data_IF_509493537037
#
_entry.id   IF_509493537037
#
_cell.length_a   1.000
_cell.length_b   1.000
_cell.length_c   1.000
_cell.angle_alpha   90.00
_cell.angle_beta   90.00
_cell.angle_gamma   90.00
#
_symmetry.space_group_name_H-M   'P 1'
#
loop_
_entity.id
_entity.type
_entity.pdbx_description
1 polymer ?
#
# COMPACT_ATOMS: atom_id res chain seq x y z
N UNK A 1 -7.34 -5.22 13.36
CA UNK A 1 -8.64 -5.60 13.46
C UNK A 1 -8.84 -7.38 12.33
N UNK A 2 -9.31 -7.79 13.28
CA UNK A 2 -9.21 -9.38 12.71
C UNK A 2 -10.10 -9.59 10.95
N UNK A 3 -9.50 -10.21 10.16
CA UNK A 3 -8.53 -11.13 10.19
C UNK A 3 -7.20 -10.40 10.23
N UNK A 4 -6.50 -9.70 10.05
CA UNK A 4 -5.55 -9.11 9.64
C UNK A 4 -4.63 -8.78 10.59
N UNK A 5 -4.89 -9.46 11.88
CA UNK A 5 -4.40 -9.76 13.11
C UNK A 5 -2.55 -10.63 13.22
N UNK A 6 -2.81 -11.38 12.48
CA UNK A 6 -1.59 -12.58 11.73
C UNK A 6 -0.67 -11.40 11.24
N UNK A 7 -1.01 -11.12 9.76
CA UNK A 7 -0.40 -10.42 9.65
C UNK A 7 0.65 -9.26 10.35
N UNK A 8 0.28 -8.54 11.21
CA UNK A 8 0.41 -7.60 11.98
C UNK A 8 1.20 -7.94 13.49
N UNK A 9 1.08 -9.26 13.94
CA UNK A 9 1.41 -10.01 14.82
C UNK A 9 3.17 -10.37 13.88
N UNK A 10 3.26 -11.40 12.93
CA UNK A 10 4.51 -11.61 12.07
C UNK A 10 5.45 -10.36 11.57
N UNK A 11 4.23 -9.63 11.21
CA UNK A 11 5.32 -8.17 10.60
C UNK A 11 6.40 -7.54 12.12
N UNK A 12 5.41 -7.36 13.34
CA UNK A 12 6.10 -6.84 14.74
C UNK A 12 7.09 -7.71 15.10
N UNK A 13 6.94 -9.36 15.04
CA UNK A 13 8.02 -10.05 15.10
C UNK A 13 9.06 -9.79 13.89
N UNK A 14 8.95 -9.71 12.75
CA UNK A 14 9.81 -10.24 12.01
C UNK A 14 11.02 -8.80 11.53
N UNK A 15 10.32 -8.12 11.36
CA UNK A 15 10.88 -6.66 10.67
C UNK A 15 11.96 -6.08 11.74
N UNK A 16 12.01 -5.82 12.89
CA UNK A 16 12.99 -5.43 13.61
C UNK A 16 14.13 -5.96 13.30
N UNK A 17 14.22 -7.68 13.36
CA UNK A 17 15.24 -7.74 12.84
C UNK A 17 16.09 -8.01 11.95
N UNK A 18 15.45 -7.35 10.63
CA UNK A 18 15.79 -7.25 9.72
C UNK A 18 16.41 -5.75 9.53
N UNK A 19 16.14 -4.82 10.38
CA UNK A 19 16.26 -3.28 10.45
C UNK A 19 14.60 -2.79 9.87
N UNK A 20 13.49 -3.57 9.55
CA UNK A 20 12.34 -2.77 9.64
C UNK A 20 12.18 -2.37 10.60
N UNK A 21 10.69 -1.66 9.86
CA UNK A 21 10.08 -0.57 11.76
C UNK A 21 8.28 -1.37 11.27
N UNK A 22 8.09 -1.75 12.71
CA UNK A 22 6.40 -2.23 12.52
C UNK A 22 6.01 -1.01 14.04
N UNK A 23 4.74 -0.58 13.29
CA UNK A 23 4.33 0.81 14.31
C UNK A 23 2.99 0.12 14.21
N UNK A 24 2.53 -0.10 15.76
CA UNK A 24 0.95 -0.17 16.13
C UNK A 24 0.47 1.44 16.02
N UNK A 25 -0.30 1.63 15.75
CA UNK A 25 -0.90 2.77 15.77
C UNK A 25 -2.91 2.36 16.86
N UNK A 26 -3.19 3.19 17.32
CA UNK A 26 -4.59 3.40 17.96
C UNK A 26 -5.79 3.48 17.30
N UNK A 27 -5.84 3.75 15.93
CA UNK A 27 -6.43 3.65 15.00
C UNK A 27 -5.64 3.52 13.61
N UNK A 28 -6.78 3.31 12.63
CA UNK A 28 -6.46 2.97 11.40
C UNK A 28 -6.49 4.15 10.34
N UNK A 29 -7.27 5.47 10.56
CA UNK A 29 -6.38 6.84 10.44
C UNK A 29 -5.27 7.14 10.54
N UNK A 30 -4.58 7.16 11.95
CA UNK A 30 -3.51 7.24 12.08
C UNK A 30 -2.30 6.03 12.14
N UNK A 31 -2.56 4.78 11.06
CA UNK A 31 -1.86 3.96 10.86
C UNK A 31 -1.62 3.88 9.33
N UNK A 32 -3.02 4.28 8.79
CA UNK A 32 -2.34 4.63 7.17
C UNK A 32 -1.92 6.12 6.61
N UNK A 33 -1.94 7.00 7.83
CA UNK A 33 -1.40 8.16 7.74
C UNK A 33 0.32 8.04 8.20
N UNK A 34 0.18 6.93 9.15
CA UNK A 34 1.92 7.21 9.42
C UNK A 34 2.60 6.21 8.31
N UNK A 35 2.32 5.21 7.02
CA UNK A 35 2.67 4.47 6.57
C UNK A 35 2.76 5.58 4.89
N UNK A 36 1.93 6.23 4.34
CA UNK A 36 2.20 7.12 4.03
C UNK A 36 3.20 8.31 3.82
N UNK A 37 3.66 8.62 5.50
CA UNK A 37 4.40 9.60 5.58
C UNK A 37 5.85 8.33 5.76
N UNK A 38 6.08 7.34 5.95
CA UNK A 38 6.95 6.40 5.60
C UNK A 38 7.07 6.36 3.95
N UNK A 39 6.39 5.80 3.34
CA UNK A 39 6.39 5.90 1.90
C UNK A 39 6.91 7.09 1.65
N UNK A 40 6.99 8.43 1.71
CA UNK A 40 7.34 9.84 1.14
C UNK A 40 8.35 10.07 1.77
N UNK A 41 8.99 9.44 2.87
CA UNK A 41 10.55 9.18 3.55
C UNK A 41 11.14 7.95 2.71
N UNK A 42 10.68 7.35 1.78
CA UNK A 42 11.58 6.63 0.82
C UNK A 42 11.70 4.84 1.50
N UNK A 43 10.32 4.69 2.55
CA UNK A 43 10.44 3.67 2.75
C UNK A 43 9.10 2.46 1.88
N UNK A 44 9.57 1.28 1.56
CA UNK A 44 8.32 0.43 1.24
C UNK A 44 7.37 0.58 2.21
N UNK A 45 6.25 0.82 2.00
CA UNK A 45 5.39 0.69 2.99
C UNK A 45 4.26 -0.07 3.08
N UNK A 46 3.38 -0.32 3.78
CA UNK A 46 2.45 -1.52 3.58
C UNK A 46 1.61 -0.96 5.05
N UNK A 47 0.14 -0.74 5.09
CA UNK A 47 -0.81 -0.79 6.27
C UNK A 47 -1.60 -1.82 6.11
N UNK A 48 -1.98 -2.67 6.91
CA UNK A 48 -2.59 -4.22 7.20
C UNK A 48 -4.33 -3.60 7.51
N UNK A 49 -5.28 -4.18 7.51
CA UNK A 49 -6.48 -3.93 8.09
C UNK A 49 -7.75 -5.19 7.41
N UNK A 50 -8.74 -4.63 7.89
CA UNK A 50 -10.07 -5.66 7.39
C UNK A 50 -11.45 -4.77 7.59
N UNK A 51 -12.18 -5.14 6.80
CA UNK A 51 -13.92 -4.85 6.96
C UNK A 51 -13.45 -3.03 7.66
N UNK A 52 -14.27 -2.74 8.79
CA UNK A 52 -14.46 -1.57 8.87
C UNK A 52 -13.72 -0.42 9.20
N UNK A 53 -12.14 -1.21 9.53
CA UNK A 53 -10.74 -0.75 9.47
C UNK A 53 -10.29 -0.04 7.98
N UNK A 54 -10.82 -0.81 7.29
CA UNK A 54 -10.53 -0.40 5.18
C UNK A 54 -11.68 0.98 5.17
N UNK A 55 -12.53 0.99 5.61
CA UNK A 55 -13.54 2.10 5.53
C UNK A 55 -13.19 3.49 6.08
N UNK A 56 -12.73 3.20 7.28
CA UNK A 56 -11.81 4.27 7.77
C UNK A 56 -10.60 4.84 7.73
N UNK A 57 -9.64 4.13 6.65
CA UNK A 57 -8.53 4.69 5.83
C UNK A 57 -9.30 5.29 4.52
N UNK A 58 -10.47 5.21 3.95
CA UNK A 58 -10.68 6.07 2.81
C UNK A 58 -10.36 7.49 2.49
N UNK A 59 -10.18 8.11 3.39
CA UNK A 59 -10.04 9.80 3.35
C UNK A 59 -8.44 9.64 2.50
N UNK A 60 -7.65 8.63 3.32
CA UNK A 60 -5.87 8.69 3.24
C UNK A 60 -5.96 8.16 2.47
N UNK A 61 -6.63 7.30 1.71
CA UNK A 61 -6.37 6.49 0.68
C UNK A 61 -6.98 7.23 -0.70
N UNK A 62 -7.67 7.93 -0.65
CA UNK A 62 -7.81 9.31 -1.62
C UNK A 62 -6.76 10.12 -1.43
N UNK A 63 -6.19 10.30 -0.44
CA UNK A 63 -5.16 11.39 -0.67
C UNK A 63 -3.38 10.68 -1.50
N UNK A 64 -3.42 9.40 -0.94
CA UNK A 64 -2.70 8.78 -1.13
C UNK A 64 -2.51 8.19 -2.81
N UNK A 65 -3.60 8.47 -3.67
CA UNK A 65 -4.67 8.34 -4.99
C UNK A 65 -3.69 9.73 -5.30
N UNK A 66 -4.20 10.84 -5.22
CA UNK A 66 -3.68 12.25 -5.74
C UNK A 66 -2.47 12.74 -5.47
N UNK A 67 -1.77 12.05 -4.27
CA UNK A 67 -0.67 12.88 -4.39
C UNK A 67 0.53 11.66 -4.64
N UNK A 68 0.10 11.07 -5.65
CA UNK A 68 1.05 9.89 -6.13
C UNK A 68 2.06 9.03 -5.54
N UNK A 69 1.51 8.68 -3.88
CA UNK A 69 2.30 8.04 -2.84
C UNK A 69 2.34 6.34 -3.03
N UNK A 70 3.34 5.90 -3.46
CA UNK A 70 3.54 4.41 -3.49
C UNK A 70 3.13 3.73 -1.45
N UNK A 71 1.97 3.03 -1.99
CA UNK A 71 1.68 2.11 -0.59
C UNK A 71 1.22 1.11 -1.12
N UNK A 72 1.23 0.03 -0.28
CA UNK A 72 0.89 -1.57 -0.31
C UNK A 72 -0.52 -1.45 0.85
N UNK A 73 -2.00 -1.79 0.22
CA UNK A 73 -2.70 -1.65 1.60
C UNK A 73 -3.31 -3.07 1.51
N UNK A 74 -3.15 -4.06 2.59
CA UNK A 74 -3.74 -5.13 2.39
C UNK A 74 -5.02 -5.15 3.23
N UNK A 75 -5.87 -5.87 2.59
CA UNK A 75 -7.03 -6.05 3.00
C UNK A 75 -7.67 -6.99 3.07
N UNK A 76 -7.21 -7.57 4.58
CA UNK A 76 -8.22 -9.62 4.74
C UNK A 76 -9.70 -9.34 4.50
N UNK A 77 -10.22 -9.72 3.38
CA UNK A 77 -11.74 -9.67 3.12
C UNK A 77 -12.52 -10.21 4.73
N UNK A 78 -13.13 -9.37 4.68
CA UNK A 78 -14.44 -10.52 5.29
C UNK A 78 -15.77 -10.06 5.06
N UNK A 79 -16.94 -10.64 5.84
CA UNK A 79 -18.03 -10.24 6.25
C UNK A 79 -18.43 -8.97 6.52
N UNK A 80 -19.39 -8.05 5.16
CA UNK A 80 -19.94 -6.80 6.16
C UNK A 80 -21.69 -7.32 5.98
N UNK A 81 -22.15 -5.70 6.27
CA UNK A 81 -21.47 -4.33 6.38
C UNK A 81 -21.07 -4.35 8.02
N UNK A 82 -20.49 -3.18 7.93
CA UNK A 82 -19.69 -2.37 9.61
C UNK A 82 -19.15 -3.58 9.74
N UNK A 83 -19.20 -3.74 11.43
CA UNK A 83 -18.31 -5.08 12.29
C UNK A 83 -18.84 -6.96 11.65
N UNK A 84 -19.95 -6.28 10.60
CA UNK A 84 -20.06 -8.01 9.85
C UNK A 84 -19.65 -9.12 10.85
N UNK A 85 -19.03 -10.58 9.84
CA UNK A 85 -18.75 -11.56 10.46
C UNK A 85 -17.15 -11.56 10.20
N UNK A 86 -16.70 -11.02 11.19
CA UNK A 86 -15.05 -10.95 11.76
C UNK A 86 -14.44 -12.38 11.10
N UNK A 87 -14.77 -13.69 11.43
CA UNK A 87 -14.06 -14.95 11.12
C UNK A 87 -14.69 -15.61 9.60
N UNK A 88 -15.59 -14.53 8.80
CA UNK A 88 -15.96 -15.52 7.75
C UNK A 88 -15.69 -14.92 6.56
N UNK A 89 -15.63 -15.79 5.20
CA UNK A 89 -15.57 -15.35 4.16
C UNK A 89 -16.22 -14.46 3.44
N UNK A 90 -15.65 -13.73 2.88
CA UNK A 90 -16.82 -12.88 1.54
C UNK A 90 -15.76 -12.28 0.97
N UNK A 91 -16.24 -12.08 -0.54
CA UNK A 91 -15.93 -10.79 -1.24
C UNK A 91 -16.46 -9.68 -1.48
N UNK A 92 -17.05 -8.91 -0.95
CA UNK A 92 -17.84 -7.70 -1.04
C UNK A 92 -16.64 -6.49 -1.00
N UNK A 93 -15.46 -6.41 -0.57
CA UNK A 93 -14.52 -5.84 -0.48
C UNK A 93 -13.80 -5.86 -1.96
N UNK A 94 -13.85 -6.61 -2.60
CA UNK A 94 -13.42 -5.92 -3.92
C UNK A 94 -14.17 -5.11 -5.02
N UNK A 95 -15.75 -5.05 -4.50
CA UNK A 95 -16.07 -3.55 -5.05
C UNK A 95 -15.81 -2.24 -3.98
N UNK A 96 -15.63 -2.28 -3.14
CA UNK A 96 -14.40 -1.67 -1.91
C UNK A 96 -13.20 -1.16 -2.96
N UNK A 97 -12.17 -1.69 -2.86
CA UNK A 97 -11.06 -1.85 -3.09
C UNK A 97 -11.14 -1.32 -4.84
N UNK A 98 -12.07 -1.39 -5.32
CA UNK A 98 -12.58 -0.27 -6.75
C UNK A 98 -12.53 0.68 -6.87
N UNK A 99 -13.41 0.83 -5.87
CA UNK A 99 -13.50 2.51 -5.48
C UNK A 99 -13.89 2.60 -3.73
N UNK A 100 -12.34 2.68 -3.72
CA UNK A 100 -11.97 3.04 -2.04
C UNK A 100 -12.92 4.48 -1.79
N UNK A 101 -12.92 5.25 -2.63
CA UNK A 101 -13.46 6.87 -2.08
C UNK A 101 -13.78 7.70 -3.11
N UNK A 102 -14.44 9.10 -3.41
CA UNK A 102 -14.65 9.84 -4.30
C UNK A 102 -14.04 9.92 -5.34
N UNK A 103 -14.17 10.76 -6.47
CA UNK A 103 -13.70 11.45 -7.31
C UNK A 103 -13.07 10.23 -8.55
N UNK A 104 -12.49 10.15 -9.87
CA UNK A 104 -12.05 9.54 -10.82
C UNK A 104 -10.85 9.03 -11.25
N UNK A 105 -10.44 8.19 -10.48
CA UNK A 105 -9.39 7.46 -10.54
C UNK A 105 -9.53 5.76 -10.87
N UNK A 106 -8.17 5.07 -10.99
CA UNK A 106 -8.46 3.87 -11.48
C UNK A 106 -7.32 3.08 -9.77
N UNK A 107 -7.99 1.99 -9.27
CA UNK A 107 -7.51 1.50 -8.18
C UNK A 107 -6.19 0.28 -9.30
N UNK A 108 -5.91 -0.48 -8.52
CA UNK A 108 -4.93 -1.43 -8.86
C UNK A 108 -5.22 -2.38 -7.82
N UNK A 109 -5.67 -3.78 -7.59
CA UNK A 109 -5.54 -4.65 -6.71
C UNK A 109 -5.16 -6.26 -7.33
N UNK A 110 -4.52 -6.51 -5.96
CA UNK A 110 -3.89 -8.33 -6.55
C UNK A 110 -4.84 -8.96 -5.71
N UNK A 111 -5.03 -9.94 -6.11
CA UNK A 111 -5.48 -10.98 -5.17
C UNK A 111 -5.15 -12.56 -4.81
N UNK A 112 -4.36 -12.73 -4.43
CA UNK A 112 -3.62 -14.45 -4.46
C UNK A 112 -4.51 -15.61 -4.05
N UNK A 113 -4.84 -16.24 -4.28
CA UNK A 113 -5.59 -17.77 -4.39
C UNK A 113 -5.23 -18.74 -3.56
N UNK A 114 -3.79 -18.84 -3.40
CA UNK A 114 -2.74 -19.76 -2.81
C UNK A 114 -1.81 -19.41 -1.83
N UNK A 115 -2.01 -19.58 -0.94
CA UNK A 115 -0.17 -19.41 0.31
C UNK A 115 0.95 -19.00 -0.69
N UNK A 116 1.72 -19.90 -1.61
CA UNK A 116 2.68 -19.41 -2.71
C UNK A 116 2.43 -18.20 -3.52
N UNK A 117 0.85 -17.91 -3.88
CA UNK A 117 0.45 -17.05 -4.43
C UNK A 117 0.59 -15.41 -3.87
N UNK A 118 0.51 -15.61 -2.09
CA UNK A 118 0.31 -14.42 -1.45
C UNK A 118 1.96 -13.84 -1.64
N UNK A 119 3.36 -14.89 -1.46
CA UNK A 119 4.38 -14.22 -1.68
C UNK A 119 4.25 -13.69 -2.86
N UNK A 120 3.97 -14.25 -3.90
CA UNK A 120 4.49 -13.59 -5.35
C UNK A 120 3.79 -12.36 -5.63
N UNK A 121 2.47 -12.53 -4.93
CA UNK A 121 1.36 -11.02 -5.29
C UNK A 121 1.85 -9.83 -4.35
N UNK A 122 2.73 -10.23 -3.14
CA UNK A 122 2.65 -9.25 -2.02
C UNK A 122 4.15 -8.40 -2.61
N UNK A 123 4.94 -9.06 -3.28
CA UNK A 123 6.06 -8.31 -3.95
C UNK A 123 5.93 -8.00 -5.34
N UNK A 124 4.51 -8.27 -6.18
CA UNK A 124 4.05 -7.48 -7.24
C UNK A 124 3.50 -6.13 -6.58
N UNK A 125 2.70 -6.69 -5.39
CA UNK A 125 1.81 -5.24 -5.21
C UNK A 125 2.93 -4.44 -4.57
N UNK A 126 4.17 -4.26 -4.56
CA UNK A 126 5.06 -3.01 -3.85
C UNK A 126 5.55 -2.73 -4.73
N UNK A 127 5.70 -3.76 -6.12
CA UNK A 127 6.44 -3.19 -7.40
C UNK A 127 5.63 -2.44 -8.22
N UNK A 128 4.05 -2.69 -8.61
CA UNK A 128 3.33 -1.99 -8.93
C UNK A 128 3.04 -0.38 -8.40
N UNK A 129 2.96 -0.51 -6.66
CA UNK A 129 3.18 0.58 -6.43
C UNK A 129 4.25 1.62 -6.81
N UNK A 130 5.48 1.01 -6.86
CA UNK A 130 6.85 1.86 -6.84
C UNK A 130 6.87 2.24 -9.20
N UNK A 131 5.87 1.07 -9.64
CA UNK A 131 5.91 1.39 -10.70
C UNK A 131 5.22 2.85 -11.59
N UNK A 132 3.78 3.02 -10.95
CA UNK A 132 2.60 3.34 -11.03
C UNK A 132 2.82 4.62 -10.42
N UNK A 133 3.24 4.55 -8.88
CA UNK A 133 3.33 5.60 -7.53
C UNK A 133 1.97 5.81 -7.00
N UNK A 134 1.74 4.65 -6.97
CA UNK A 134 0.09 4.69 -6.41
C UNK A 134 -0.19 3.81 -5.40
N UNK A 135 -1.36 4.16 -4.45
CA UNK A 135 -1.82 2.82 -3.29
C UNK A 135 -2.35 1.68 -4.42
N UNK A 136 -1.52 0.84 -4.04
CA UNK A 136 -2.05 -1.00 -4.59
C UNK A 136 -2.33 -1.67 -3.38
N UNK A 137 -3.72 -2.11 -3.71
CA UNK A 137 -4.50 -3.39 -2.69
C UNK A 137 -3.96 -4.56 -2.73
N UNK A 138 -3.66 -5.87 -1.86
CA UNK A 138 -3.41 -6.82 -1.65
C UNK A 138 -4.78 -7.45 -1.27
N UNK A 139 -5.44 -7.58 -1.88
CA UNK A 139 -6.59 -8.66 -0.92
C UNK A 139 -6.24 -9.89 -1.07
N UNK A 140 -6.47 -10.30 0.17
CA UNK A 140 -6.21 -11.46 0.84
C UNK A 140 -7.90 -11.93 1.41
N UNK A 141 -7.70 -13.53 1.15
CA UNK A 141 -9.50 -13.98 2.08
C UNK A 141 -8.96 -14.06 3.26
N UNK A 142 -10.21 -14.28 3.83
CA UNK A 142 -9.82 -14.56 5.43
C UNK A 142 -9.57 -16.06 5.53
N UNK A 143 -9.91 -17.24 4.76
CA UNK A 143 -9.74 -18.40 5.12
C UNK A 143 -8.09 -18.32 4.61
N UNK A 144 -7.39 -18.18 3.58
CA UNK A 144 -6.50 -17.76 2.97
C UNK A 144 -5.43 -17.30 4.05
N UNK A 145 -5.09 -15.99 4.49
CA UNK A 145 -5.12 -15.34 5.68
C UNK A 145 -4.83 -16.23 6.98
N UNK A 146 -5.83 -17.48 7.40
CA UNK A 146 -5.46 -18.10 8.61
C UNK A 146 -4.68 -19.48 8.13
N UNK A 147 -4.91 -19.67 6.24
CA UNK A 147 -4.07 -20.88 6.10
C UNK A 147 -2.69 -21.25 6.22
N UNK A 148 -2.40 -22.56 7.03
CA UNK A 148 -0.85 -22.96 6.95
C UNK A 148 -0.77 -23.56 6.32
N UNK A 149 0.46 -24.09 5.56
CA UNK A 149 0.70 -24.81 4.43
C UNK A 149 2.45 -24.73 4.26
N UNK A 150 2.66 -25.24 3.17
CA UNK A 150 4.13 -25.22 2.83
C UNK A 150 4.35 -24.27 1.65
N UNK A 151 4.89 -23.33 0.92
CA UNK A 151 5.17 -22.39 -0.26
C UNK A 151 6.39 -22.39 -0.35
N UNK A 152 6.72 -22.33 -1.46
CA UNK A 152 8.34 -22.31 -1.74
C UNK A 152 8.46 -20.66 -1.60
N UNK A 153 9.83 -20.63 -1.48
CA UNK A 153 10.19 -19.20 -1.29
C UNK A 153 11.07 -19.07 -2.52
N UNK A 154 11.61 -18.16 -3.28
CA UNK A 154 12.15 -18.09 -4.36
C UNK A 154 13.37 -17.37 -3.87
N UNK A 155 14.58 -18.24 -3.92
CA UNK A 155 16.02 -17.05 -3.60
C UNK A 155 15.93 -15.54 -3.77
N UNK A 156 16.57 -14.78 -3.24
CA UNK A 156 16.81 -13.81 -3.20
C UNK A 156 16.90 -12.97 -4.21
N UNK A 157 18.33 -13.51 -4.87
CA UNK A 157 18.31 -12.99 -6.12
C UNK A 157 17.86 -13.45 -7.34
N UNK A 158 16.55 -14.11 -7.40
CA UNK A 158 15.66 -14.32 -8.27
C UNK A 158 14.61 -13.54 -8.05
N UNK A 159 14.33 -12.41 -7.34
CA UNK A 159 13.41 -11.46 -6.44
C UNK A 159 13.60 -10.52 -7.34
N UNK A 160 12.55 -10.03 -7.98
CA UNK A 160 12.54 -8.81 -8.99
C UNK A 160 11.75 -7.29 -7.98
N UNK A 161 12.58 -6.95 -7.75
CA UNK A 161 12.57 -5.51 -7.38
C UNK A 161 12.13 -4.45 -8.10
N UNK A 162 11.05 -3.43 -7.93
CA UNK A 162 10.93 -2.74 -8.78
C UNK A 162 11.43 -1.34 -7.69
N UNK A 163 12.56 -0.25 -8.02
CA UNK A 163 12.75 0.62 -7.11
C UNK A 163 11.98 1.84 -7.78
N UNK A 164 11.41 2.49 -6.92
CA UNK A 164 10.94 4.04 -6.97
C UNK A 164 11.88 4.63 -7.80
N UNK A 165 11.11 5.34 -8.51
CA UNK A 165 11.12 6.39 -9.73
C UNK A 165 11.65 7.34 -9.16
N UNK A 166 12.92 8.34 -9.39
CA UNK A 166 13.44 9.49 -8.25
C UNK A 166 13.88 9.98 -9.68
N UNK A 167 13.69 11.63 -9.19
CA UNK A 167 14.87 12.59 -10.27
C UNK A 167 15.96 12.68 -9.98
N UNK A 168 16.48 13.02 -10.89
CA UNK A 168 18.19 13.08 -10.37
C UNK A 168 18.80 14.12 -10.85
N UNK A 169 18.06 15.37 -11.46
CA UNK A 169 18.94 16.22 -11.72
C UNK A 169 18.94 17.78 -10.85
N UNK A 170 18.91 18.76 -10.88
CA UNK A 170 19.14 19.68 -10.37
C UNK A 170 17.74 19.76 -9.15
N UNK A 171 18.28 20.16 -7.89
CA UNK A 171 16.78 20.33 -6.89
C UNK A 171 15.90 21.12 -7.78
N UNK A 172 16.73 22.56 -7.97
CA UNK A 172 15.90 23.49 -8.46
C UNK A 172 14.86 23.62 -9.43
N UNK A 173 14.86 22.45 -10.34
CA UNK A 173 14.11 21.96 -11.79
C UNK A 173 13.44 20.74 -10.88
N UNK A 174 13.43 20.42 -9.95
CA UNK A 174 12.37 19.27 -9.63
C UNK A 174 10.62 19.61 -9.86
N UNK A 175 10.47 19.56 -10.23
CA UNK A 175 8.69 19.28 -9.83
C UNK A 175 8.03 18.08 -9.80
N UNK A 176 7.22 17.63 -8.38
CA UNK A 176 7.16 16.44 -7.87
C UNK A 176 5.83 15.89 -8.84
N UNK A 177 4.74 16.76 -9.72
CA UNK A 177 4.21 15.78 -10.52
C UNK A 177 4.46 16.43 -12.16
N UNK A 178 5.48 16.38 -12.03
CA UNK A 178 5.80 16.73 -13.91
C UNK A 178 6.47 15.40 -14.32
N UNK A 179 5.40 14.67 -14.97
CA UNK A 179 5.17 13.55 -15.83
C UNK A 179 5.37 13.84 -17.13
N UNK A 180 6.42 12.33 -18.05
CA UNK A 180 6.48 12.47 -19.42
C UNK A 180 4.92 12.02 -19.91
N UNK A 181 4.52 12.21 -21.02
CA UNK A 181 3.82 11.30 -21.45
C UNK A 181 3.88 9.78 -21.25
N UNK A 182 2.45 8.88 -20.77
CA UNK A 182 2.94 7.23 -20.39
C UNK A 182 3.23 7.70 -19.19
N UNK A 183 4.16 7.93 -18.31
CA UNK A 183 5.24 7.76 -17.33
C UNK A 183 4.60 8.72 -15.83
N UNK A 184 4.47 7.64 -15.18
CA UNK A 184 3.78 8.77 -13.67
C UNK A 184 5.22 9.73 -13.36
N UNK A 185 5.04 10.66 -12.61
CA UNK A 185 5.62 11.37 -12.60
C UNK A 185 6.89 11.05 -10.97
N UNK A 186 7.77 11.57 -10.85
CA UNK A 186 8.99 11.12 -9.89
C UNK A 186 8.64 11.87 -8.75
N UNK A 187 8.75 10.76 -7.54
CA UNK A 187 8.29 11.38 -6.16
C UNK A 187 9.62 10.99 -5.61
N UNK A 188 10.20 11.79 -5.17
CA UNK A 188 11.56 12.14 -4.48
C UNK A 188 11.36 11.92 -3.08
N UNK A 189 12.28 10.65 -2.01
CA UNK A 189 11.20 10.72 -0.58
C UNK A 189 12.12 12.33 0.11
N UNK A 190 11.29 12.48 0.94
CA UNK A 190 11.70 13.72 1.95
C UNK A 190 13.02 13.73 2.51
N UNK A 191 13.56 14.90 2.84
CA UNK A 191 15.24 14.65 3.48
C UNK A 191 15.77 14.62 2.66
N UNK A 192 15.67 14.37 0.94
CA UNK A 192 16.83 14.04 0.23
C UNK A 192 17.57 15.25 -0.92
N UNK A 193 16.99 16.94 0.12
CA UNK A 193 17.93 17.62 -0.50
C UNK A 193 16.87 18.61 -1.70
N UNK A 194 15.47 17.94 -2.21
CA UNK A 194 14.55 18.39 -2.88
C UNK A 194 13.48 19.23 -1.90
N UNK A 195 12.99 20.24 -2.70
CA UNK A 195 12.33 20.84 -1.45
C UNK A 195 10.95 21.14 -2.79
N UNK A 196 9.72 20.68 -2.01
CA UNK A 196 8.49 20.32 -2.78
C UNK A 196 7.28 20.14 -1.54
N UNK A 197 6.17 20.60 -2.13
CA UNK A 197 4.95 20.33 -1.30
C UNK A 197 3.84 19.29 -1.85
N UNK A 198 3.66 18.50 -0.81
CA UNK A 198 2.54 17.52 -1.07
C UNK A 198 0.95 18.11 -0.80
N UNK A 199 0.35 17.83 -2.00
CA UNK A 199 -0.93 18.33 -2.12
C UNK A 199 -2.52 17.25 -1.74
N UNK A 200 -3.53 17.56 -0.91
CA UNK A 200 -4.59 16.93 -1.53
C UNK A 200 -5.75 17.91 -2.41
N UNK A 201 -5.10 18.92 -3.13
CA UNK A 201 -5.92 19.41 -4.43
C UNK A 201 -5.38 18.91 -5.53
N UNK A 202 -6.37 19.31 -6.30
CA UNK A 202 -6.10 19.04 -7.89
C UNK A 202 -4.63 20.09 -8.03
N UNK A 203 -3.98 19.71 -8.57
CA UNK A 203 -2.41 20.40 -8.69
C UNK A 203 -2.08 20.46 -9.98
N UNK A 204 -1.15 21.07 -10.58
CA UNK A 204 0.06 21.12 -11.51
C UNK A 204 1.13 20.73 -11.22
N UNK A 205 1.79 20.82 -11.97
CA UNK A 205 3.51 20.03 -12.16
C UNK A 205 4.19 20.24 -10.79
N UNK A 206 3.85 21.76 -10.08
CA UNK A 206 5.05 21.87 -8.91
C UNK A 206 4.32 21.52 -7.54
N UNK A 207 2.41 20.79 -7.76
CA UNK A 207 2.00 21.19 -6.27
C UNK A 207 0.95 21.93 -6.26
#
# INVERSE_FOLDING_TARGET
ITPSSEVAHEMSRMLPQIGGKFIQMEDEISGISVALGASMSGAKAMTASSGPGISLKAEQIGLGFIAEIPLVIVNVMRGGPSTGLPTRVAQGDILQAKNPTHGDYQSIAVAPGTLSEIYDETIRAFNLANRYSTPVFLLLDETIGHMQGKAMIPEISDIKIEPRREFKGDPKDYNPYEAAPDEPATLNPFFKGYHYHITGLHHGPTG
#
